data_IF_154787063215
#
_entry.id   IF_154787063215
#
_cell.length_a   1.000
_cell.length_b   1.000
_cell.length_c   1.000
_cell.angle_alpha   90.00
_cell.angle_beta   90.00
_cell.angle_gamma   90.00
#
_symmetry.space_group_name_H-M   'P 1'
#
loop_
_entity.id
_entity.type
_entity.pdbx_description
1 polymer ?
#
# COMPACT_ATOMS: atom_id res chain seq x y z
N UNK A 1 -4.05 2.86 -24.73
CA UNK A 1 -3.32 2.57 -22.97
C UNK A 1 -2.90 3.61 -22.60
N UNK A 2 -3.94 3.42 -21.63
CA UNK A 2 -4.37 4.57 -20.82
C UNK A 2 -2.70 5.09 -19.91
N UNK A 3 -2.20 4.20 -19.83
CA UNK A 3 -1.26 4.56 -18.62
C UNK A 3 0.26 4.16 -19.53
N UNK A 4 0.41 4.25 -20.60
CA UNK A 4 1.58 4.53 -21.24
C UNK A 4 2.42 5.04 -20.37
N UNK A 5 3.97 4.27 -20.90
CA UNK A 5 5.06 5.30 -19.89
C UNK A 5 5.02 6.11 -18.31
N UNK A 6 3.91 5.52 -17.93
CA UNK A 6 3.61 5.51 -16.65
C UNK A 6 4.30 4.83 -15.76
N UNK A 7 5.61 5.30 -14.58
CA UNK A 7 5.75 4.42 -13.41
C UNK A 7 4.93 4.50 -12.27
N UNK A 8 4.70 3.41 -12.17
CA UNK A 8 3.80 2.96 -11.07
C UNK A 8 4.54 2.24 -9.70
N UNK A 9 4.92 2.26 -8.61
CA UNK A 9 5.05 1.35 -7.48
C UNK A 9 3.84 1.20 -6.77
N UNK A 10 3.70 -0.18 -6.76
CA UNK A 10 2.77 -1.43 -5.95
C UNK A 10 3.09 -2.02 -4.85
N UNK A 11 3.01 -2.05 -3.52
CA UNK A 11 2.98 -2.44 -2.21
C UNK A 11 1.90 -3.21 -2.10
N UNK A 12 2.53 -4.74 -1.26
CA UNK A 12 1.28 -5.90 -0.74
C UNK A 12 0.75 -6.60 -1.74
N UNK A 13 1.99 -7.14 -2.87
CA UNK A 13 1.27 -7.79 -3.93
C UNK A 13 2.06 -9.25 -2.93
N UNK A 14 0.91 -9.95 -2.56
CA UNK A 14 1.57 -10.57 -1.83
C UNK A 14 1.24 -12.49 -2.11
N UNK A 15 0.22 -12.69 -3.44
CA UNK A 15 0.56 -13.55 -4.18
C UNK A 15 -0.45 -13.34 -5.45
N UNK A 16 -0.72 -14.73 -6.39
CA UNK A 16 -1.71 -13.83 -7.67
C UNK A 16 -3.44 -13.93 -7.33
N UNK A 17 -3.75 -13.93 -5.82
CA UNK A 17 -5.03 -13.86 -5.52
C UNK A 17 -5.30 -12.38 -4.80
N UNK A 18 -4.27 -11.75 -4.73
CA UNK A 18 -3.97 -10.89 -4.03
C UNK A 18 -4.74 -9.25 -4.58
N UNK A 19 -5.74 -8.67 -4.11
CA UNK A 19 -6.23 -7.37 -4.93
C UNK A 19 -4.82 -6.31 -5.70
N UNK A 20 -3.80 -6.44 -5.51
CA UNK A 20 -3.00 -6.12 -5.27
C UNK A 20 -2.69 -6.86 -7.54
N UNK A 21 -2.75 -8.03 -7.30
CA UNK A 21 -2.15 -8.48 -8.81
C UNK A 21 -3.34 -8.17 -9.84
N UNK A 22 -4.66 -8.37 -9.29
CA UNK A 22 -5.59 -7.55 -10.59
C UNK A 22 -5.21 -6.35 -10.92
N UNK A 23 -4.72 -5.38 -9.44
CA UNK A 23 -4.42 -3.76 -10.30
C UNK A 23 -2.88 -4.14 -11.16
N UNK A 24 -2.02 -5.14 -10.61
CA UNK A 24 -0.90 -4.86 -11.34
C UNK A 24 -1.34 -5.54 -12.87
N UNK A 25 -1.84 -6.68 -13.16
CA UNK A 25 -2.59 -6.68 -14.61
C UNK A 25 -3.35 -5.60 -15.25
N UNK A 26 -4.11 -4.86 -14.57
CA UNK A 26 -4.09 -4.19 -14.90
C UNK A 26 -3.75 -3.09 -15.75
N UNK A 27 -2.62 -2.33 -15.08
CA UNK A 27 -2.06 -1.22 -15.12
C UNK A 27 -0.72 -2.05 -16.09
N UNK A 28 -0.20 -2.76 -16.01
CA UNK A 28 0.32 -3.84 -16.95
C UNK A 28 0.18 -3.61 -18.55
N UNK A 29 -1.49 -3.99 -18.80
CA UNK A 29 -2.16 -4.19 -19.93
C UNK A 29 -2.26 -2.78 -20.65
N UNK A 30 -2.77 -1.67 -19.69
CA UNK A 30 -2.45 -0.83 -19.70
C UNK A 30 -1.14 0.30 -20.25
N UNK A 31 -0.35 -0.38 -20.18
CA UNK A 31 1.45 0.06 -20.67
C UNK A 31 2.22 0.82 -19.70
N UNK A 32 1.64 0.19 -18.27
CA UNK A 32 2.25 0.77 -17.13
C UNK A 32 3.80 0.33 -17.00
N UNK A 33 5.12 1.04 -16.72
CA UNK A 33 5.73 -0.24 -15.91
C UNK A 33 5.68 0.47 -14.49
N UNK A 34 6.12 -0.92 -13.93
CA UNK A 34 5.60 -1.36 -12.68
C UNK A 34 7.10 -1.77 -11.58
N UNK A 35 6.99 -1.17 -10.53
CA UNK A 35 7.55 -1.49 -8.99
C UNK A 35 7.29 -2.18 -7.90
N UNK A 36 8.08 -2.91 -7.77
CA UNK A 36 7.25 -3.46 -6.64
C UNK A 36 8.13 -3.73 -5.28
N UNK A 37 6.85 -3.34 -4.17
CA UNK A 37 7.33 -3.87 -2.53
C UNK A 37 7.24 -4.95 -1.72
N UNK A 38 8.28 -5.79 -1.41
CA UNK A 38 8.23 -6.66 -0.60
C UNK A 38 8.75 -6.87 0.89
N UNK A 39 7.93 -7.52 1.93
CA UNK A 39 8.29 -7.21 3.42
C UNK A 39 9.64 -8.20 3.33
N UNK A 40 9.21 -9.47 3.16
CA UNK A 40 10.20 -10.38 3.58
C UNK A 40 10.53 -11.41 2.13
N UNK A 41 11.79 -11.77 2.88
CA UNK A 41 12.05 -13.30 1.84
C UNK A 41 10.88 -14.33 0.71
N UNK A 42 10.17 -14.80 2.04
CA UNK A 42 8.69 -15.45 1.59
C UNK A 42 7.97 -15.25 0.52
N UNK A 43 7.96 -13.57 1.58
CA UNK A 43 7.11 -12.96 0.11
C UNK A 43 8.11 -13.11 -1.40
N UNK A 44 8.79 -12.12 -1.24
CA UNK A 44 9.18 -12.56 -2.95
C UNK A 44 9.50 -13.61 -3.20
N UNK A 45 9.54 -14.68 -2.57
CA UNK A 45 8.97 -15.91 -3.65
C UNK A 45 8.41 -16.28 -4.52
N UNK A 46 7.22 -15.58 -3.93
CA UNK A 46 6.08 -14.96 -4.41
C UNK A 46 5.71 -14.40 -5.51
N UNK A 47 6.16 -13.17 -4.96
CA UNK A 47 6.21 -11.95 -5.95
C UNK A 47 7.08 -11.81 -7.31
N UNK A 48 8.18 -12.49 -7.04
CA UNK A 48 9.15 -12.53 -8.44
C UNK A 48 8.31 -12.93 -9.38
N UNK A 49 8.32 -14.34 -9.79
CA UNK A 49 7.36 -14.41 -10.99
C UNK A 49 6.44 -14.12 -11.25
N UNK A 50 5.23 -13.13 -10.58
CA UNK A 50 4.32 -12.69 -10.75
C UNK A 50 5.29 -11.23 -11.54
N UNK A 51 6.13 -10.56 -10.92
CA UNK A 51 6.75 -9.49 -11.81
C UNK A 51 7.09 -9.83 -12.91
N UNK A 52 7.65 -10.82 -13.11
CA UNK A 52 8.33 -10.58 -14.28
C UNK A 52 7.18 -11.23 -15.65
N UNK A 53 6.46 -11.70 -15.11
CA UNK A 53 4.63 -11.61 -15.99
C UNK A 53 4.79 -10.41 -16.09
N UNK A 54 4.72 -9.11 -15.37
CA UNK A 54 4.37 -7.90 -15.66
C UNK A 54 5.73 -7.20 -16.57
N UNK A 55 6.53 -8.36 -16.79
CA UNK A 55 7.99 -7.37 -17.28
C UNK A 55 8.59 -6.48 -16.50
N UNK A 56 8.82 -6.69 -15.00
CA UNK A 56 9.42 -6.02 -14.25
C UNK A 56 10.24 -7.11 -13.58
N UNK A 57 11.09 -6.38 -13.05
CA UNK A 57 12.50 -6.75 -12.34
C UNK A 57 13.10 -5.53 -11.18
N UNK A 58 12.09 -4.82 -10.92
CA UNK A 58 12.24 -3.68 -9.60
C UNK A 58 11.42 -4.11 -8.71
N UNK A 59 12.19 -5.00 -7.36
CA UNK A 59 11.54 -5.69 -6.14
C UNK A 59 12.41 -5.29 -5.34
N UNK A 60 11.94 -4.42 -4.36
CA UNK A 60 12.43 -3.57 -3.42
C UNK A 60 11.98 -4.10 -2.07
N UNK A 61 12.80 -4.43 -0.86
CA UNK A 61 12.27 -4.36 0.37
C UNK A 61 11.68 -3.25 1.35
N UNK A 62 10.84 -3.72 1.91
CA UNK A 62 9.86 -2.73 2.11
C UNK A 62 8.89 -2.96 3.42
N UNK A 63 9.71 -3.35 4.88
CA UNK A 63 8.96 -3.40 6.07
C UNK A 63 7.97 -2.33 6.43
N UNK A 64 6.89 -2.06 6.20
CA UNK A 64 6.07 -0.83 6.81
C UNK A 64 6.04 -0.10 8.42
N UNK A 65 6.41 -1.37 8.88
CA UNK A 65 6.51 -1.54 10.63
C UNK A 65 8.05 -0.52 11.00
N UNK A 66 8.76 -0.32 9.64
CA UNK A 66 10.09 0.36 10.33
C UNK A 66 10.20 1.44 9.05
N UNK A 67 10.61 2.60 9.90
CA UNK A 67 10.85 4.08 8.93
C UNK A 67 12.23 4.20 8.60
N UNK A 68 13.59 3.48 8.98
CA UNK A 68 14.57 2.89 8.29
C UNK A 68 14.25 2.56 7.13
N UNK A 69 13.28 1.20 7.20
CA UNK A 69 12.81 0.03 6.15
C UNK A 69 12.50 0.90 4.93
N UNK A 70 11.23 1.82 5.37
CA UNK A 70 10.47 2.68 4.68
C UNK A 70 11.68 3.50 4.01
N UNK A 71 12.36 4.09 4.37
CA UNK A 71 13.52 5.16 4.27
C UNK A 71 14.13 5.06 2.87
N UNK A 72 15.12 3.59 3.42
CA UNK A 72 15.76 2.64 2.16
C UNK A 72 15.67 2.26 1.41
N UNK A 73 13.83 1.71 1.36
CA UNK A 73 13.11 1.30 0.15
C UNK A 73 13.24 2.17 -0.56
N UNK A 74 13.09 4.02 -0.33
CA UNK A 74 12.58 4.35 -1.38
C UNK A 74 14.37 5.01 -1.90
N UNK A 75 15.32 4.60 -1.54
CA UNK A 75 16.88 5.51 -1.72
C UNK A 75 17.10 4.10 -2.57
N UNK A 76 17.02 3.03 -2.48
CA UNK A 76 16.85 1.71 -3.43
C UNK A 76 15.93 2.34 -4.79
N UNK A 77 14.75 2.98 -4.80
CA UNK A 77 13.63 2.72 -5.87
C UNK A 77 14.53 4.06 -6.71
N UNK A 78 15.26 4.77 -5.84
CA UNK A 78 15.80 5.85 -7.09
C UNK A 78 16.96 5.62 -7.72
N UNK A 79 17.34 4.09 -7.03
CA UNK A 79 18.65 3.76 -8.47
C UNK A 79 18.00 3.18 -10.01
N UNK A 80 16.57 2.97 -9.36
CA UNK A 80 16.04 2.46 -10.85
C UNK A 80 15.55 3.68 -11.25
N UNK A 81 14.53 4.79 -10.86
CA UNK A 81 13.42 5.67 -11.06
C UNK A 81 14.42 6.60 -10.78
N UNK A 82 14.25 7.88 -11.27
CA UNK A 82 14.44 9.41 -10.69
C UNK A 82 13.06 9.92 -10.29
N UNK A 83 11.76 9.46 -10.88
CA UNK A 83 10.72 10.04 -10.60
C UNK A 83 9.46 8.50 -11.02
N UNK A 84 8.63 9.01 -9.99
CA UNK A 84 7.24 7.92 -10.63
C UNK A 84 5.97 8.45 -10.82
N UNK A 85 4.82 7.83 -11.40
CA UNK A 85 3.79 8.42 -11.43
C UNK A 85 2.17 8.08 -10.51
N UNK A 86 2.89 7.32 -9.80
CA UNK A 86 1.70 6.17 -9.10
C UNK A 86 2.07 5.88 -7.72
N UNK A 87 1.55 5.54 -7.13
CA UNK A 87 2.03 4.47 -5.69
C UNK A 87 0.24 3.80 -5.54
N UNK A 88 0.48 2.61 -5.06
CA UNK A 88 -0.66 1.78 -4.82
C UNK A 88 -0.25 1.27 -3.42
N UNK A 89 -1.32 1.39 -2.70
CA UNK A 89 -1.01 0.74 -1.19
C UNK A 89 -1.84 -0.02 -0.78
N UNK A 90 -1.80 -1.15 -1.14
CA UNK A 90 -2.33 -2.78 -0.66
C UNK A 90 -2.58 -3.57 0.13
N UNK A 91 -1.69 -2.82 1.20
CA UNK A 91 -1.21 -3.14 2.29
C UNK A 91 -2.80 -2.97 3.40
N UNK A 92 -2.53 -4.48 4.65
CA UNK A 92 -3.30 -4.37 5.67
C UNK A 92 -3.01 -5.73 6.37
N UNK A 93 -2.90 -5.38 7.47
CA UNK A 93 -2.77 -6.72 8.62
C UNK A 93 -3.28 -6.22 10.06
N UNK A 94 -3.41 -7.46 10.32
CA UNK A 94 -4.15 -7.23 12.04
C UNK A 94 -4.10 -8.73 12.61
N UNK A 95 -3.47 -8.73 13.33
CA UNK A 95 -3.42 -10.35 14.14
C UNK A 95 -4.37 -11.46 14.53
N UNK A 96 -4.66 -12.02 14.11
CA UNK A 96 -5.39 -13.18 13.96
C UNK A 96 -7.07 -13.27 15.57
N UNK A 97 -6.22 -13.20 16.13
CA UNK A 97 -6.87 -13.43 17.55
C UNK A 97 -7.86 -12.07 17.93
N UNK A 98 -7.26 -10.65 16.98
CA UNK A 98 -8.08 -9.62 17.22
C UNK A 98 -9.23 -9.52 16.22
N UNK A 99 -9.65 -10.18 15.03
CA UNK A 99 -10.53 -10.39 14.34
C UNK A 99 -11.56 -11.08 14.91
N UNK A 100 -11.44 -12.39 15.22
CA UNK A 100 -12.78 -13.41 15.85
C UNK A 100 -12.83 -13.13 17.35
N UNK A 101 -14.62 -13.49 17.32
CA UNK A 101 -15.04 -13.21 18.67
C UNK A 101 -15.81 -11.54 18.77
N UNK A 102 -16.20 -11.50 20.08
CA UNK A 102 -16.59 -10.05 20.28
C UNK A 102 -15.39 -8.95 20.57
N UNK A 103 -15.99 -7.83 19.88
CA UNK A 103 -14.84 -6.60 19.56
C UNK A 103 -14.46 -6.41 21.29
N UNK A 104 -15.32 -6.49 21.59
CA UNK A 104 -15.04 -5.57 23.33
C UNK A 104 -14.24 -6.66 23.87
N UNK A 105 -14.19 -7.94 23.44
CA UNK A 105 -14.02 -8.55 24.49
C UNK A 105 -11.75 -9.31 24.02
N UNK A 106 -11.89 -9.56 22.73
CA UNK A 106 -10.54 -9.38 22.00
C UNK A 106 -9.88 -8.53 21.79
N UNK A 107 -10.81 -7.28 21.77
CA UNK A 107 -9.35 -6.15 21.40
C UNK A 107 -8.46 -5.95 22.47
N UNK A 108 -6.93 -5.98 22.27
CA UNK A 108 -5.87 -5.49 23.23
C UNK A 108 -5.56 -4.19 22.57
N UNK A 109 -5.00 -3.63 23.44
CA UNK A 109 -4.02 -2.50 23.30
C UNK A 109 -2.99 -2.69 22.12
N UNK A 110 -2.47 -3.58 22.14
CA UNK A 110 -1.30 -3.96 21.29
C UNK A 110 -1.70 -4.60 19.75
N UNK A 111 -2.76 -4.97 19.76
CA UNK A 111 -3.58 -5.78 18.47
C UNK A 111 -4.04 -4.51 17.95
N UNK A 112 -4.67 -3.54 18.61
CA UNK A 112 -5.34 -2.07 18.05
C UNK A 112 -4.22 -0.99 17.32
N UNK A 113 -3.04 -1.07 18.18
CA UNK A 113 -1.73 -0.27 17.74
C UNK A 113 -1.03 -1.43 16.40
N UNK A 114 -0.65 -2.53 16.79
CA UNK A 114 -0.42 -3.43 15.31
C UNK A 114 -1.38 -2.59 14.05
N UNK A 115 -2.82 -3.01 14.17
CA UNK A 115 -3.73 -2.88 13.18
C UNK A 115 -4.14 -1.43 12.48
N UNK A 116 -3.71 -0.05 13.62
CA UNK A 116 -3.42 0.74 12.78
C UNK A 116 -2.28 1.53 12.50
N UNK A 117 -0.83 0.89 12.61
CA UNK A 117 0.09 1.03 12.33
C UNK A 117 0.36 0.65 10.96
N UNK A 118 0.27 -0.91 10.91
CA UNK A 118 0.40 -1.28 9.54
C UNK A 118 -0.29 -0.93 8.33
N UNK A 119 -1.91 -0.77 8.61
CA UNK A 119 -3.24 -1.19 7.79
C UNK A 119 -3.89 0.74 7.92
N UNK A 120 -2.99 1.91 8.26
CA UNK A 120 -3.53 2.89 7.97
C UNK A 120 -2.14 4.37 7.86
N UNK A 121 -1.43 4.13 9.17
CA UNK A 121 -0.37 5.04 9.20
C UNK A 121 0.91 4.81 8.04
N UNK A 122 0.84 3.63 8.04
CA UNK A 122 1.99 3.01 6.66
C UNK A 122 1.54 3.58 5.41
N UNK A 123 0.37 4.10 5.23
CA UNK A 123 0.22 4.71 3.78
C UNK A 123 0.45 6.48 4.00
N UNK A 124 0.23 6.58 5.53
CA UNK A 124 1.15 8.21 5.31
C UNK A 124 2.73 8.32 5.05
N UNK A 125 3.45 7.32 6.04
CA UNK A 125 4.81 7.27 5.68
C UNK A 125 5.06 6.97 4.49
N UNK A 126 5.04 5.83 3.66
CA UNK A 126 5.02 5.79 2.59
C UNK A 126 4.26 7.17 1.81
N UNK A 127 3.90 7.69 1.87
CA UNK A 127 3.08 8.78 1.14
C UNK A 127 4.62 10.11 0.87
N UNK A 128 4.59 10.33 2.43
CA UNK A 128 5.63 11.03 2.91
C UNK A 128 7.07 10.89 2.40
N UNK A 129 7.20 9.71 2.16
CA UNK A 129 8.79 8.79 1.72
C UNK A 129 8.66 9.07 0.11
N UNK A 130 7.73 8.44 -0.50
CA UNK A 130 6.95 8.88 -1.70
C UNK A 130 7.54 10.41 -2.33
N UNK A 131 6.46 11.34 -2.16
CA UNK A 131 6.56 13.01 -2.28
C UNK A 131 7.93 13.23 -2.74
N UNK A 132 8.99 13.05 -2.54
CA UNK A 132 10.10 14.09 -3.09
C UNK A 132 10.34 13.33 -4.82
N UNK A 133 9.89 11.67 -5.19
CA UNK A 133 10.09 11.49 -6.27
C UNK A 133 8.36 11.52 -7.03
N UNK A 134 7.33 11.92 -6.91
CA UNK A 134 6.60 11.87 -6.93
C UNK A 134 6.32 12.79 -8.44
N UNK A 135 5.79 12.87 -9.76
CA UNK A 135 5.59 13.69 -10.62
C UNK A 135 4.41 14.71 -10.53
N UNK A 136 3.98 15.77 -11.16
CA UNK A 136 3.64 16.62 -11.16
C UNK A 136 2.36 15.60 -11.95
N UNK A 137 1.01 15.83 -11.16
CA UNK A 137 0.22 15.06 -11.41
C UNK A 137 -0.52 13.39 -10.74
N UNK A 138 0.72 13.01 -10.24
CA UNK A 138 0.96 12.28 -9.62
C UNK A 138 -0.94 11.07 -8.70
N UNK A 139 -0.69 10.41 -8.71
CA UNK A 139 -1.80 9.85 -7.91
C UNK A 139 -1.25 8.63 -6.88
N UNK A 140 -1.79 8.64 -5.82
CA UNK A 140 -2.14 7.49 -4.99
C UNK A 140 -3.18 7.32 -4.67
N UNK A 141 -2.63 5.58 -4.42
CA UNK A 141 -4.25 5.10 -4.14
C UNK A 141 -4.36 3.96 -3.01
N UNK A 142 -5.00 3.68 -2.29
CA UNK A 142 -5.02 3.01 -1.14
C UNK A 142 -6.62 2.34 -0.97
N UNK A 143 -6.77 0.95 -0.88
CA UNK A 143 -7.45 0.20 -0.59
C UNK A 143 -8.16 0.18 0.82
N UNK A 144 -9.65 0.23 0.83
CA UNK A 144 -10.50 0.32 2.10
C UNK A 144 -11.39 -1.03 2.02
N UNK A 145 -12.30 -1.06 2.97
CA UNK A 145 -13.42 -2.01 2.89
C UNK A 145 -14.52 -1.60 3.83
N UNK A 146 -15.78 -2.15 3.42
CA UNK A 146 -16.94 -1.72 4.19
C UNK A 146 -17.08 -1.89 5.35
N UNK A 147 -16.44 -2.35 6.04
CA UNK A 147 -16.06 -2.42 7.68
C UNK A 147 -15.16 -1.37 8.00
N UNK A 148 -15.05 -0.35 7.43
CA UNK A 148 -14.55 1.35 7.79
C UNK A 148 -15.94 2.02 8.44
N UNK A 149 -17.25 1.41 7.73
CA UNK A 149 -18.56 2.70 7.98
C UNK A 149 -19.60 1.00 8.82
N UNK A 150 -18.57 0.29 8.84
CA UNK A 150 -19.90 -0.69 8.98
C UNK A 150 -19.41 -2.18 10.26
N UNK A 151 -20.23 -2.32 11.69
CA UNK A 151 -19.56 -3.34 11.97
C UNK A 151 -19.79 -4.89 11.41
N UNK A 152 -18.86 -5.14 10.94
CA UNK A 152 -18.91 -6.92 10.24
C UNK A 152 -18.34 -7.36 11.32
N UNK A 153 -19.20 -8.60 10.85
CA UNK A 153 -18.32 -9.95 11.70
C UNK A 153 -17.40 -10.38 11.90
N UNK A 154 -15.93 -10.75 12.59
CA UNK A 154 -14.60 -11.59 12.17
C UNK A 154 -13.60 -10.39 11.32
N UNK A 155 -14.32 -8.82 11.67
CA UNK A 155 -13.33 -7.62 10.77
C UNK A 155 -13.18 -6.80 11.96
N UNK A 156 -13.55 -6.51 13.95
CA UNK A 156 -13.23 -6.05 14.71
C UNK A 156 -12.08 -4.85 14.31
N UNK A 157 -10.80 -4.64 14.93
CA UNK A 157 -9.87 -3.57 14.82
C UNK A 157 -9.73 -3.86 13.56
N UNK A 158 -9.90 -4.24 12.40
CA UNK A 158 -9.35 -3.44 11.18
C UNK A 158 -10.40 -2.92 10.28
N UNK A 159 -11.67 -3.05 10.70
CA UNK A 159 -12.82 -1.91 10.93
C UNK A 159 -12.53 -0.69 10.82
N UNK A 160 -12.13 -0.61 12.15
CA UNK A 160 -11.39 0.69 12.79
C UNK A 160 -9.73 1.27 11.82
N UNK A 161 -9.07 0.46 11.40
CA UNK A 161 -7.81 0.43 11.26
C UNK A 161 -8.31 0.96 9.33
N UNK A 162 -9.38 0.55 9.36
CA UNK A 162 -10.03 1.11 7.63
C UNK A 162 -10.57 2.47 7.88
N UNK A 163 -11.33 2.59 8.39
CA UNK A 163 -11.53 3.96 9.03
C UNK A 163 -10.98 5.13 9.30
N UNK A 164 -9.85 4.69 10.03
CA UNK A 164 -8.45 5.43 10.01
C UNK A 164 -7.69 5.70 9.14
N UNK A 165 -7.77 4.83 7.69
CA UNK A 165 -7.28 4.89 6.68
C UNK A 165 -7.95 5.42 5.33
N UNK A 166 -9.09 5.73 5.44
CA UNK A 166 -10.34 6.67 4.78
C UNK A 166 -10.16 8.26 5.46
N UNK A 167 -9.71 8.76 6.64
CA UNK A 167 -9.59 9.93 7.40
C UNK A 167 -8.26 10.45 6.51
N UNK A 168 -6.99 9.23 6.56
CA UNK A 168 -5.47 9.69 5.90
C UNK A 168 -5.61 9.83 4.78
N UNK A 169 -6.58 9.38 3.99
CA UNK A 169 -6.88 9.57 2.93
C UNK A 169 -7.23 11.00 2.76
N UNK A 170 -8.23 11.59 2.77
CA UNK A 170 -8.87 12.64 3.02
C UNK A 170 -7.58 14.01 3.40
N UNK A 171 -6.85 13.40 4.63
CA UNK A 171 -5.76 14.63 4.98
C UNK A 171 -4.72 14.68 4.02
N UNK A 172 -4.63 13.35 3.75
CA UNK A 172 -2.99 13.43 2.50
C UNK A 172 -3.37 13.93 1.57
N UNK A 173 -4.97 14.02 0.73
CA UNK A 173 -5.25 14.84 -0.23
C UNK A 173 -5.60 16.28 -0.46
N UNK A 174 -5.67 16.57 0.93
CA UNK A 174 -5.80 18.13 1.28
C UNK A 174 -4.09 18.44 1.50
N UNK A 175 -3.27 17.78 1.51
CA UNK A 175 -1.73 17.88 2.07
C UNK A 175 -1.21 18.42 0.73
N UNK A 176 -1.53 17.18 -0.12
CA UNK A 176 -0.65 16.95 -0.99
C UNK A 176 -1.60 17.82 -2.53
N UNK A 177 -2.45 17.88 -2.41
CA UNK A 177 -3.28 18.64 -3.31
C UNK A 177 -2.64 19.77 -4.24
N UNK A 178 -2.60 20.48 -3.19
CA UNK A 178 -1.13 21.85 -4.09
C UNK A 178 -0.29 21.40 -4.70
N UNK A 179 0.68 20.21 -4.54
CA UNK A 179 1.33 20.11 -5.55
C UNK A 179 0.98 19.47 -6.54
N UNK A 180 -0.77 19.19 -6.92
CA UNK A 180 -1.15 18.58 -7.67
C UNK A 180 -0.99 17.05 -7.76
N UNK A 181 -1.01 16.50 -6.74
CA UNK A 181 -0.60 14.81 -6.31
C UNK A 181 -2.19 14.58 -6.11
N UNK A 182 -3.35 13.62 -6.05
CA UNK A 182 -4.12 13.53 -6.08
C UNK A 182 -4.28 11.65 -4.80
N UNK A 183 -5.13 11.70 -4.15
CA UNK A 183 -4.96 11.05 -2.91
C UNK A 183 -6.25 10.32 -3.09
N UNK A 184 -6.70 8.82 -3.21
CA UNK A 184 -8.05 8.44 -3.30
C UNK A 184 -7.83 7.13 -2.89
N UNK A 185 -8.65 6.26 -2.00
CA UNK A 185 -9.30 5.09 -1.77
C UNK A 185 -10.15 4.40 -2.82
#
# INVERSE_FOLDING_TARGET
MLLKDKRILISGLANKYSIAAGIASAMHREGAQLAFTYQNERLLKNLKPLAESYGSDILIECDVASDDSISNSFKELGKHWDSFDGFVHSIGFAPADQLEGSFVDVTTREGFKIAHDISSYSFTALAKAAKPMLNNGSALLTLTYLGSIQSLPNYNVMGLAKASLEANTRFLAASMGPDNIRVNA
#
